data_IF_437635713301
#
_entry.id   IF_437635713301
#
_cell.length_a   1.000
_cell.length_b   1.000
_cell.length_c   1.000
_cell.angle_alpha   90.00
_cell.angle_beta   90.00
_cell.angle_gamma   90.00
#
_symmetry.space_group_name_H-M   'P 1'
#
loop_
_entity.id
_entity.type
_entity.pdbx_description
1 polymer ?
#
# COMPACT_ATOMS: atom_id res chain seq x y z
N UNK A 1 -7.11 4.77 -3.30
CA UNK A 1 -8.32 5.41 -2.36
C UNK A 1 -8.49 4.95 -1.36
N UNK A 2 -9.62 5.91 -0.81
CA UNK A 2 -10.27 5.21 0.95
C UNK A 2 -11.64 5.86 0.85
N UNK A 3 -12.28 4.94 1.59
CA UNK A 3 -13.93 5.44 2.28
C UNK A 3 -14.08 6.39 3.56
N UNK A 4 -14.17 7.54 2.94
CA UNK A 4 -14.60 8.95 3.69
C UNK A 4 -16.42 8.44 4.09
N UNK A 5 -16.59 8.38 5.61
CA UNK A 5 -18.28 8.66 6.44
C UNK A 5 -17.98 9.85 7.37
N UNK A 6 -19.17 10.56 6.98
CA UNK A 6 -19.39 11.37 8.08
C UNK A 6 -20.82 11.22 8.23
N UNK A 7 -20.92 11.53 9.92
CA UNK A 7 -21.89 11.20 10.33
C UNK A 7 -22.31 12.70 11.33
N UNK A 8 -23.66 13.01 11.03
CA UNK A 8 -23.68 14.04 11.96
C UNK A 8 -24.67 13.60 13.65
N UNK A 9 -24.41 12.22 13.69
CA UNK A 9 -24.63 11.56 15.11
C UNK A 9 -23.39 11.57 16.13
N UNK A 10 -23.19 11.61 16.98
CA UNK A 10 -22.24 11.99 18.15
C UNK A 10 -21.91 10.18 18.66
N UNK A 11 -23.19 9.32 18.26
CA UNK A 11 -23.14 8.32 18.93
C UNK A 11 -22.37 6.94 17.64
N UNK A 12 -22.54 7.63 16.60
CA UNK A 12 -22.03 6.90 14.94
C UNK A 12 -20.76 6.45 15.81
N UNK A 13 -20.34 5.32 14.55
CA UNK A 13 -18.89 4.56 14.91
C UNK A 13 -18.60 4.41 16.41
N UNK A 14 -19.74 3.22 16.77
CA UNK A 14 -19.79 2.19 17.85
C UNK A 14 -19.17 0.90 17.96
N UNK A 15 -19.03 0.63 16.32
CA UNK A 15 -19.49 -0.58 16.36
C UNK A 15 -20.54 -1.51 15.50
N UNK A 16 -21.69 -0.60 15.46
CA UNK A 16 -23.28 -1.26 15.40
C UNK A 16 -23.26 -1.11 14.05
N UNK A 17 -24.24 -2.00 13.18
CA UNK A 17 -24.36 -1.34 11.62
C UNK A 17 -24.94 -0.33 11.30
N UNK A 18 -24.31 1.09 10.21
CA UNK A 18 -24.96 2.05 9.94
C UNK A 18 -25.63 1.54 8.81
N UNK A 19 -26.77 2.73 8.44
CA UNK A 19 -27.43 3.07 7.61
C UNK A 19 -27.77 4.27 7.04
N UNK A 20 -27.37 4.28 5.87
CA UNK A 20 -27.85 5.28 5.33
C UNK A 20 -29.07 5.24 4.23
N UNK A 21 -29.94 6.20 4.98
CA UNK A 21 -31.28 6.61 4.50
C UNK A 21 -31.56 7.03 3.05
N UNK A 22 -30.71 7.59 2.57
CA UNK A 22 -30.85 7.93 0.89
C UNK A 22 -29.17 7.87 0.37
N UNK A 23 -29.32 6.55 -1.10
CA UNK A 23 -28.56 6.29 -1.75
C UNK A 23 -27.89 7.38 -2.40
N UNK A 24 -28.39 8.05 -2.79
CA UNK A 24 -27.96 9.79 -3.41
C UNK A 24 -27.12 10.35 -2.16
N UNK A 25 -26.65 9.85 -0.83
CA UNK A 25 -25.77 9.91 0.07
C UNK A 25 -24.21 9.40 0.23
N UNK A 26 -24.35 8.51 -0.77
CA UNK A 26 -23.46 7.24 -0.63
C UNK A 26 -22.57 7.11 -2.12
N UNK A 27 -21.46 7.85 -1.76
CA UNK A 27 -20.19 7.80 -3.33
C UNK A 27 -20.89 8.16 -4.64
N UNK A 28 -21.73 9.36 -4.26
CA UNK A 28 -22.06 10.50 -5.38
C UNK A 28 -21.95 11.97 -4.85
N UNK A 29 -22.06 12.14 -3.52
CA UNK A 29 -21.97 13.50 -2.94
C UNK A 29 -20.21 13.32 -2.90
N UNK A 30 -19.69 14.66 -2.95
CA UNK A 30 -18.51 14.93 -2.90
C UNK A 30 -17.57 13.73 -3.35
N UNK A 31 -17.88 12.80 -3.94
CA UNK A 31 -17.05 11.81 -5.14
C UNK A 31 -16.70 12.28 -6.40
N UNK A 32 -15.54 11.77 -7.01
CA UNK A 32 -15.54 12.30 -8.28
C UNK A 32 -16.60 11.07 -9.32
N UNK A 33 -17.05 12.30 -10.34
CA UNK A 33 -17.91 11.56 -11.52
C UNK A 33 -17.77 9.95 -11.86
N UNK A 34 -16.03 10.11 -12.37
CA UNK A 34 -15.31 8.68 -12.77
C UNK A 34 -15.74 7.28 -11.50
N UNK A 35 -15.29 7.71 -10.10
CA UNK A 35 -15.43 6.99 -9.11
C UNK A 35 -16.55 6.78 -8.80
N UNK A 36 -17.75 7.74 -9.05
CA UNK A 36 -19.21 7.68 -8.68
C UNK A 36 -19.67 6.41 -10.08
N UNK A 37 -19.52 6.28 -11.47
CA UNK A 37 -19.79 5.39 -12.45
C UNK A 37 -18.87 4.45 -12.16
N UNK A 38 -17.86 4.28 -11.52
CA UNK A 38 -17.36 3.09 -11.32
C UNK A 38 -17.90 1.89 -10.04
N UNK A 39 -18.49 2.66 -9.28
CA UNK A 39 -18.30 2.26 -7.80
C UNK A 39 -19.99 2.62 -7.30
N UNK A 40 -20.61 3.78 -7.89
CA UNK A 40 -21.90 3.87 -7.25
C UNK A 40 -23.20 3.06 -7.28
N UNK A 41 -22.92 1.93 -8.40
CA UNK A 41 -24.28 1.24 -8.12
C UNK A 41 -24.39 0.05 -6.95
N UNK A 42 -23.37 -0.14 -6.68
CA UNK A 42 -23.11 -1.45 -5.27
C UNK A 42 -23.35 -3.11 -6.19
N UNK A 43 -22.83 -3.17 -6.95
CA UNK A 43 -22.91 -4.92 -7.77
C UNK A 43 -21.95 -5.30 -6.74
N UNK A 44 -22.12 -6.60 -6.33
CA UNK A 44 -21.46 -7.18 -5.96
C UNK A 44 -19.68 -7.36 -5.76
N UNK A 45 -19.36 -7.05 -7.19
CA UNK A 45 -17.87 -7.10 -7.92
C UNK A 45 -17.30 -5.60 -7.18
N UNK A 46 -18.33 -4.37 -7.51
CA UNK A 46 -17.97 -3.22 -6.54
C UNK A 46 -17.68 -3.47 -5.17
N UNK A 47 -19.04 -4.00 -4.52
CA UNK A 47 -18.82 -4.11 -3.17
C UNK A 47 -17.52 -4.66 -2.72
N UNK A 48 -17.10 -5.80 -3.39
CA UNK A 48 -15.86 -6.09 -2.98
C UNK A 48 -14.61 -5.34 -3.33
N UNK A 49 -15.04 -4.92 -4.24
CA UNK A 49 -13.98 -3.88 -4.55
C UNK A 49 -13.35 -2.55 -3.54
N UNK A 50 -14.71 -1.50 -2.98
CA UNK A 50 -14.93 -1.01 -1.80
C UNK A 50 -14.38 -1.28 -0.37
N UNK A 51 -14.64 -3.04 -0.08
CA UNK A 51 -14.52 -3.51 1.06
C UNK A 51 -13.23 -3.24 1.50
N UNK A 52 -12.11 -3.55 0.28
CA UNK A 52 -11.09 -3.22 0.27
C UNK A 52 -10.18 -1.70 0.39
N UNK A 53 -10.62 -0.72 0.28
CA UNK A 53 -10.40 0.39 0.75
C UNK A 53 -10.17 0.61 2.17
N UNK A 54 -9.42 1.53 3.05
CA UNK A 54 -9.37 1.70 3.88
C UNK A 54 -10.32 2.84 4.25
N UNK A 55 -10.79 3.02 5.86
CA UNK A 55 -11.97 3.90 5.80
C UNK A 55 -11.40 4.81 7.35
N UNK A 56 -11.83 5.98 6.84
CA UNK A 56 -12.19 7.17 8.00
C UNK A 56 -13.21 7.63 8.31
N UNK A 57 -14.03 7.34 9.56
CA UNK A 57 -15.12 7.18 10.24
C UNK A 57 -15.24 8.36 10.93
N UNK A 58 -15.66 9.69 10.15
CA UNK A 58 -15.66 11.00 11.02
C UNK A 58 -16.76 11.56 11.26
N UNK A 59 -16.79 12.76 11.37
CA UNK A 59 -18.43 13.10 12.39
C UNK A 59 -18.61 14.51 11.67
N UNK A 60 -19.62 15.25 11.56
CA UNK A 60 -19.74 16.59 11.44
C UNK A 60 -19.21 17.49 12.24
N UNK A 61 -18.61 18.83 11.96
CA UNK A 61 -17.73 19.81 12.46
C UNK A 61 -18.33 19.83 13.50
N UNK A 62 -19.82 20.21 14.08
CA UNK A 62 -20.53 20.19 14.71
C UNK A 62 -20.06 19.67 15.67
N UNK A 63 -20.07 18.15 16.06
CA UNK A 63 -19.61 17.10 17.00
C UNK A 63 -18.32 17.29 17.38
N UNK A 64 -17.69 18.29 16.68
CA UNK A 64 -15.91 18.22 17.25
C UNK A 64 -15.18 16.65 17.85
N UNK A 65 -15.81 15.63 17.54
CA UNK A 65 -15.19 14.60 17.53
C UNK A 65 -13.63 13.83 16.36
N UNK A 66 -12.90 12.49 17.63
CA UNK A 66 -12.06 12.55 16.81
C UNK A 66 -12.18 11.26 15.71
N UNK A 67 -11.88 10.89 14.49
CA UNK A 67 -12.91 10.25 13.69
C UNK A 67 -11.71 9.16 13.80
N UNK A 68 -12.26 8.11 13.38
CA UNK A 68 -11.80 6.40 13.58
C UNK A 68 -11.44 5.89 12.54
N UNK A 69 -10.74 4.97 12.68
CA UNK A 69 -9.66 4.43 11.26
C UNK A 69 -10.42 3.01 11.47
N UNK A 70 -10.63 2.36 10.54
CA UNK A 70 -11.43 0.99 10.23
C UNK A 70 -11.29 0.43 9.11
N UNK A 71 -12.89 -0.89 8.53
CA UNK A 71 -12.44 -1.04 7.38
C UNK A 71 -14.47 -1.56 7.69
N UNK A 72 -14.99 -1.74 6.35
CA UNK A 72 -15.85 -2.28 5.68
C UNK A 72 -16.10 -3.90 6.07
N UNK A 73 -16.83 -4.12 6.59
CA UNK A 73 -16.78 -6.27 6.54
C UNK A 73 -17.93 -5.91 5.89
N UNK A 74 -19.28 -5.74 5.24
CA UNK A 74 -20.23 -6.39 4.51
C UNK A 74 -21.36 -4.75 4.40
N UNK A 75 -21.94 -5.20 2.94
CA UNK A 75 -22.91 -3.52 2.20
C UNK A 75 -24.12 -4.45 1.85
N UNK A 76 -24.83 -3.86 2.12
CA UNK A 76 -26.51 -4.22 1.62
C UNK A 76 -26.87 -3.25 1.51
N UNK A 77 -27.49 -3.62 0.11
CA UNK A 77 -28.17 -2.44 -0.87
C UNK A 77 -29.90 -3.00 -0.50
N UNK A 78 -30.61 -2.00 0.00
CA UNK A 78 -32.02 -2.53 -0.14
C UNK A 78 -33.06 -1.57 0.13
N UNK A 79 -34.04 -1.35 -0.68
CA UNK A 79 -34.92 0.16 -1.08
C UNK A 79 -34.37 1.14 -1.21
N UNK A 80 -33.78 1.69 -1.49
CA UNK A 80 -32.64 2.68 -1.92
C UNK A 80 -32.52 3.32 -0.65
N UNK A 81 -31.76 2.18 0.47
CA UNK A 81 -30.87 2.69 1.79
C UNK A 81 -29.57 1.43 1.49
N UNK A 82 -28.72 1.86 2.23
CA UNK A 82 -27.34 1.49 1.95
C UNK A 82 -26.82 1.08 3.46
N UNK A 83 -26.79 -0.29 4.27
CA UNK A 83 -26.72 -0.57 5.29
C UNK A 83 -24.97 -1.36 4.60
N UNK A 84 -24.47 -0.48 6.17
CA UNK A 84 -22.84 -1.04 6.45
C UNK A 84 -22.51 -1.69 7.30
N UNK A 85 -21.93 -2.62 7.77
CA UNK A 85 -21.35 -3.44 8.41
C UNK A 85 -19.95 -3.50 8.50
N UNK A 86 -19.25 -2.95 10.14
CA UNK A 86 -18.04 -2.11 10.03
C UNK A 86 -17.47 -2.61 10.43
N UNK A 87 -15.68 -1.93 11.05
CA UNK A 87 -15.44 -2.72 12.19
C UNK A 87 -14.41 -1.35 12.65
N UNK A 88 -14.38 -0.68 14.00
CA UNK A 88 -13.23 0.30 13.82
C UNK A 88 -12.00 -0.44 14.64
N UNK A 89 -10.62 0.33 14.16
CA UNK A 89 -9.29 -0.46 14.46
C UNK A 89 -8.78 0.78 15.45
N UNK A 90 -8.18 0.26 16.56
CA UNK A 90 -7.59 1.39 17.45
C UNK A 90 -5.98 1.20 16.60
N UNK A 91 -5.47 2.63 16.53
CA UNK A 91 -4.68 3.15 16.16
C UNK A 91 -3.91 4.02 16.68
N UNK A 92 -2.45 3.85 17.00
CA UNK A 92 -1.67 4.98 17.67
C UNK A 92 -1.71 6.22 17.44
N UNK A 93 -2.63 6.81 17.96
CA UNK A 93 -1.89 8.01 17.35
C UNK A 93 -2.67 8.62 16.01
N UNK A 94 -3.94 8.33 15.75
CA UNK A 94 -4.61 8.58 14.58
C UNK A 94 -4.88 10.14 14.71
N UNK A 95 -5.35 10.45 13.72
CA UNK A 95 -6.24 11.69 13.21
C UNK A 95 -7.07 12.35 14.90
N UNK A 96 -6.52 13.54 15.37
CA UNK A 96 -7.86 14.33 15.81
C UNK A 96 -8.51 15.06 15.14
N UNK A 97 -9.64 15.49 15.52
CA UNK A 97 -10.47 16.44 14.77
C UNK A 97 -9.59 17.64 14.12
N UNK A 98 -8.92 17.83 15.26
CA UNK A 98 -7.60 19.37 14.87
C UNK A 98 -6.97 18.87 13.53
N UNK A 99 -6.77 17.69 13.33
CA UNK A 99 -6.02 17.59 12.36
C UNK A 99 -6.60 17.38 11.22
N UNK A 100 -7.61 16.19 11.07
CA UNK A 100 -8.81 16.53 9.53
C UNK A 100 -8.70 17.70 9.26
N UNK A 101 -9.11 18.85 10.14
CA UNK A 101 -9.40 20.07 9.95
C UNK A 101 -8.09 21.17 8.90
N UNK A 102 -7.21 20.97 9.44
CA UNK A 102 -5.49 20.92 8.87
C UNK A 102 -4.87 20.30 7.72
N UNK A 103 -5.26 18.83 7.18
CA UNK A 103 -5.31 17.86 6.53
C UNK A 103 -6.48 18.01 5.41
N UNK A 104 -7.94 19.08 5.01
CA UNK A 104 -9.13 18.63 3.71
C UNK A 104 -8.33 19.00 2.34
N UNK A 105 -7.49 19.11 2.19
CA UNK A 105 -6.49 19.33 1.03
C UNK A 105 -5.98 18.19 1.15
N UNK A 106 -5.11 17.36 1.89
CA UNK A 106 -4.18 16.37 1.53
C UNK A 106 -4.81 15.03 1.76
N UNK A 107 -6.63 15.28 2.44
CA UNK A 107 -7.35 14.20 2.30
C UNK A 107 -8.63 14.37 1.07
N UNK A 108 -8.28 15.79 0.29
CA UNK A 108 -9.48 15.79 -0.75
C UNK A 108 -10.65 15.95 -0.19
N UNK A 109 -10.87 16.60 1.27
CA UNK A 109 -12.10 17.08 1.54
C UNK A 109 -12.52 18.19 1.09
N UNK A 110 -13.30 18.55 0.76
CA UNK A 110 -13.82 20.24 0.76
C UNK A 110 -14.26 20.35 2.13
N UNK A 111 -14.27 21.72 2.17
CA UNK A 111 -14.73 22.72 3.22
C UNK A 111 -16.13 22.13 3.71
N UNK A 112 -16.99 22.33 3.16
CA UNK A 112 -18.41 21.74 3.33
C UNK A 112 -18.95 20.80 3.27
N UNK A 113 -18.00 19.84 3.09
CA UNK A 113 -17.97 18.18 2.96
C UNK A 113 -18.67 17.71 4.48
N UNK A 114 -17.63 17.81 5.40
CA UNK A 114 -17.94 18.12 7.00
C UNK A 114 -18.84 18.73 7.77
N UNK A 115 -19.81 18.89 6.93
CA UNK A 115 -20.88 19.63 7.74
C UNK A 115 -22.45 18.59 7.27
N UNK A 116 -22.06 17.08 6.27
CA UNK A 116 -23.30 17.00 6.08
C UNK A 116 -22.79 15.43 5.80
N UNK A 117 -23.63 14.64 6.13
CA UNK A 117 -23.96 12.96 7.11
C UNK A 117 -23.76 12.59 5.35
N UNK A 118 -22.69 11.78 4.95
CA UNK A 118 -22.53 11.47 3.70
C UNK A 118 -21.27 10.18 3.86
N UNK A 119 -21.23 9.27 2.66
CA UNK A 119 -20.17 8.97 2.21
C UNK A 119 -19.76 8.85 0.79
N UNK A 120 -18.68 9.11 0.85
CA UNK A 120 -17.41 9.34 -0.37
C UNK A 120 -16.22 8.79 -0.60
N UNK A 121 -15.96 8.19 -2.09
CA UNK A 121 -14.45 7.49 -1.96
C UNK A 121 -13.53 8.29 -2.37
N UNK A 122 -12.37 8.98 -1.93
CA UNK A 122 -11.09 9.80 -2.18
C UNK A 122 -10.33 8.89 -3.19
N UNK A 123 -10.06 9.49 -4.23
CA UNK A 123 -8.64 9.05 -5.63
C UNK A 123 -7.52 9.47 -4.51
N UNK A 124 -7.18 9.86 -3.50
CA UNK A 124 -5.86 9.68 -2.85
C UNK A 124 -4.96 8.91 -2.15
N UNK A 125 -3.61 8.41 -1.95
CA UNK A 125 -2.88 7.41 -1.25
C UNK A 125 -3.51 7.55 0.23
N UNK A 126 -4.27 7.24 0.97
CA UNK A 126 -4.36 7.78 2.54
C UNK A 126 -3.22 7.17 3.23
N UNK A 127 -2.45 6.20 2.74
CA UNK A 127 -0.96 5.87 3.53
C UNK A 127 -0.17 6.68 3.57
N UNK A 128 0.22 7.19 2.04
CA UNK A 128 1.19 8.40 1.98
C UNK A 128 0.79 9.85 3.09
N UNK A 129 -0.51 10.59 2.92
CA UNK A 129 -1.13 11.18 3.47
C UNK A 129 -0.47 11.61 4.89
N UNK A 130 -1.03 9.98 5.37
CA UNK A 130 -1.00 9.71 6.70
C UNK A 130 0.42 9.32 7.35
N UNK A 131 1.29 9.29 6.84
CA UNK A 131 2.82 9.05 6.94
C UNK A 131 3.05 10.56 7.05
N UNK A 132 2.78 11.73 6.62
CA UNK A 132 3.12 12.68 6.43
C UNK A 132 2.61 13.36 8.03
N UNK A 133 2.42 12.78 8.87
CA UNK A 133 1.98 12.71 9.92
C UNK A 133 2.27 11.90 11.26
N UNK A 134 3.31 11.01 10.59
CA UNK A 134 3.87 10.35 11.41
C UNK A 134 2.59 8.81 11.55
N UNK A 135 1.45 9.08 11.13
CA UNK A 135 0.44 8.07 11.02
C UNK A 135 0.48 6.81 10.36
N UNK A 136 1.04 5.57 10.92
CA UNK A 136 1.22 4.72 10.09
C UNK A 136 0.26 3.59 9.93
N UNK A 137 -0.85 3.19 8.92
CA UNK A 137 -1.79 2.62 8.60
C UNK A 137 -0.86 1.27 8.87
N UNK A 138 -1.76 -0.14 9.14
CA UNK A 138 -1.65 -1.38 9.23
C UNK A 138 -1.35 -1.90 7.66
N UNK A 139 -0.53 -2.78 7.54
CA UNK A 139 0.26 -3.50 6.39
C UNK A 139 -0.96 -4.05 5.22
N UNK A 140 -2.04 -4.36 5.91
CA UNK A 140 -3.34 -5.55 5.45
C UNK A 140 -3.81 -4.20 4.90
N UNK A 141 -4.04 -2.98 5.54
CA UNK A 141 -5.26 -1.45 4.81
C UNK A 141 -4.52 -0.86 3.77
N UNK A 142 -3.25 -1.40 2.90
CA UNK A 142 -2.61 -1.24 1.85
C UNK A 142 -3.39 -1.54 0.69
N UNK A 143 -4.21 -0.96 -0.20
CA UNK A 143 -5.17 -1.59 -1.08
C UNK A 143 -4.00 -2.47 -1.91
N UNK A 144 -4.07 -3.86 -1.79
CA UNK A 144 -2.73 -4.39 -2.75
C UNK A 144 -4.03 -5.47 -3.44
N UNK A 145 -4.73 -4.69 -4.54
CA UNK A 145 -5.94 -4.95 -5.47
C UNK A 145 -4.96 -5.07 -6.25
N UNK A 146 -3.55 -5.73 -6.52
CA UNK A 146 -2.66 -6.04 -7.82
C UNK A 146 -3.10 -7.67 -7.98
N UNK A 147 -3.37 -7.90 -8.89
CA UNK A 147 -2.89 -9.68 -9.29
C UNK A 147 -1.19 -9.84 -9.41
N UNK A 148 -0.72 -10.69 -8.51
CA UNK A 148 1.39 -10.16 -8.70
C UNK A 148 1.24 -11.60 -9.59
N UNK A 149 0.42 -11.74 -10.51
CA UNK A 149 0.54 -13.03 -11.86
C UNK A 149 0.58 -11.82 -13.01
N UNK A 150 0.02 -10.71 -12.87
CA UNK A 150 -0.43 -10.11 -14.39
C UNK A 150 0.37 -8.58 -13.75
N UNK A 151 0.70 -8.22 -12.67
CA UNK A 151 0.82 -6.79 -12.37
C UNK A 151 2.75 -6.34 -12.84
N UNK A 152 2.98 -5.48 -13.62
CA UNK A 152 3.63 -4.82 -13.41
C UNK A 152 4.11 -3.92 -12.57
N UNK A 153 5.80 -4.18 -12.00
CA UNK A 153 6.29 -3.56 -10.92
C UNK A 153 7.29 -2.54 -11.64
N UNK A 154 7.65 -1.86 -10.92
CA UNK A 154 8.50 -0.35 -11.00
C UNK A 154 9.65 -1.18 -10.44
N UNK A 155 9.75 -1.54 -9.19
CA UNK A 155 10.73 -2.02 -8.50
C UNK A 155 10.29 -3.64 -7.49
N UNK A 156 10.97 -4.41 -7.35
CA UNK A 156 11.16 -5.58 -6.83
C UNK A 156 12.87 -5.62 -5.98
N UNK A 157 12.49 -6.06 -4.65
CA UNK A 157 12.93 -6.50 -3.49
C UNK A 157 13.36 -8.00 -3.70
N UNK A 158 14.72 -8.32 -3.57
CA UNK A 158 14.76 -9.68 -3.43
C UNK A 158 16.01 -9.48 -1.74
N UNK A 159 15.65 -10.36 -1.18
CA UNK A 159 16.57 -10.51 0.11
C UNK A 159 16.53 -11.08 0.70
N UNK A 160 17.37 -11.64 1.85
CA UNK A 160 17.00 -13.10 3.17
C UNK A 160 16.01 -12.56 3.85
N UNK A 161 15.55 -13.47 4.91
CA UNK A 161 14.52 -12.74 5.65
C UNK A 161 15.23 -12.90 6.88
N UNK A 162 16.48 -12.94 7.23
CA UNK A 162 17.11 -11.96 8.11
C UNK A 162 17.38 -10.98 8.15
N UNK A 163 17.23 -10.48 7.19
CA UNK A 163 17.40 -8.65 7.36
C UNK A 163 16.02 -7.92 6.95
N UNK A 164 14.70 -8.86 6.89
CA UNK A 164 13.39 -8.09 6.74
C UNK A 164 12.82 -7.07 7.73
N UNK A 165 13.27 -6.63 8.78
CA UNK A 165 13.07 -5.55 9.54
C UNK A 165 13.36 -4.01 8.89
N UNK A 166 14.72 -4.23 8.48
CA UNK A 166 15.36 -3.43 7.45
C UNK A 166 14.60 -3.41 6.27
N UNK A 167 14.42 -4.12 5.48
CA UNK A 167 13.92 -4.46 4.01
C UNK A 167 12.64 -3.73 4.28
N UNK A 168 11.72 -4.23 5.35
CA UNK A 168 10.54 -3.35 5.87
C UNK A 168 10.25 -2.02 6.05
N UNK A 169 11.66 -1.24 6.77
CA UNK A 169 11.81 0.29 6.79
C UNK A 169 11.86 0.56 5.60
N UNK A 170 12.74 -0.10 4.56
CA UNK A 170 13.15 0.23 2.91
C UNK A 170 11.98 0.25 2.25
N UNK A 171 11.22 -0.63 2.44
CA UNK A 171 9.50 -0.82 1.79
C UNK A 171 8.27 0.19 1.89
N UNK A 172 8.59 0.61 3.57
CA UNK A 172 7.88 1.89 4.02
C UNK A 172 7.86 2.91 3.32
N UNK A 173 9.23 3.66 3.39
CA UNK A 173 9.83 4.60 2.45
C UNK A 173 9.59 4.66 1.00
N UNK A 174 9.86 3.42 0.52
CA UNK A 174 9.27 3.49 -1.47
C UNK A 174 7.63 3.62 -1.35
N UNK A 175 7.02 3.07 -0.28
CA UNK A 175 5.68 3.14 -0.82
C UNK A 175 5.13 4.79 -0.73
N UNK A 176 5.93 5.51 0.59
CA UNK A 176 5.88 7.24 0.66
C UNK A 176 6.20 7.73 -0.40
N UNK A 177 7.27 7.44 -1.22
CA UNK A 177 7.73 8.32 -2.65
C UNK A 177 7.22 7.87 -4.15
N UNK A 178 6.32 6.51 -3.99
CA UNK A 178 6.21 5.55 -5.65
C UNK A 178 5.09 5.27 -5.36
N UNK A 179 4.13 5.08 -4.01
CA UNK A 179 2.89 4.42 -3.95
C UNK A 179 3.19 2.87 -3.66
N UNK A 180 1.72 2.38 -3.21
CA UNK A 180 2.19 0.60 -3.04
C UNK A 180 1.76 -0.06 -3.98
N UNK A 181 1.50 -0.29 -5.09
CA UNK A 181 1.22 -1.05 -6.03
C UNK A 181 2.96 -0.62 -7.18
N UNK A 182 3.67 0.00 -6.63
CA UNK A 182 4.99 0.34 -7.37
C UNK A 182 5.89 -0.20 -7.55
N UNK A 183 5.85 -1.23 -6.29
CA UNK A 183 7.24 -1.68 -5.81
C UNK A 183 6.61 -3.59 -5.01
N UNK A 184 7.52 -4.84 -5.56
CA UNK A 184 7.14 -6.39 -4.99
C UNK A 184 8.15 -5.91 -3.57
N UNK A 185 7.04 -6.19 -2.70
CA UNK A 185 7.65 -7.03 -1.37
C UNK A 185 6.50 -8.13 -1.51
N UNK A 186 7.67 -9.04 -0.53
CA UNK A 186 6.87 -10.37 -0.61
C UNK A 186 5.66 -10.47 0.33
N UNK A 187 5.98 -9.80 1.75
CA UNK A 187 5.18 -9.67 3.35
C UNK A 187 3.64 -8.97 2.71
N UNK A 188 4.17 -8.20 1.50
CA UNK A 188 2.95 -7.50 0.90
C UNK A 188 1.90 -8.19 0.58
N UNK A 189 2.43 -9.23 -0.15
CA UNK A 189 1.26 -10.08 -0.74
C UNK A 189 1.27 -11.81 -0.90
N UNK A 190 1.29 -12.13 0.94
CA UNK A 190 1.59 -12.97 1.58
C UNK A 190 0.83 -14.29 0.99
N UNK A 191 -0.98 -13.67 1.12
CA UNK A 191 -1.88 -14.97 0.39
C UNK A 191 -1.73 -15.26 -0.38
N UNK A 192 -1.35 -14.39 -1.40
CA UNK A 192 -1.02 -14.76 -3.31
C UNK A 192 0.46 -15.65 -3.07
N UNK A 193 1.14 -15.38 -2.42
CA UNK A 193 2.39 -16.10 -2.44
C UNK A 193 2.24 -17.78 -2.14
N UNK A 194 1.15 -17.56 -0.99
CA UNK A 194 0.90 -19.38 -0.62
C UNK A 194 0.75 -20.17 -1.25
N UNK A 195 1.51 -20.49 -2.44
CA UNK A 195 0.61 -21.14 -3.72
C UNK A 195 2.01 -22.15 -3.99
N UNK A 196 1.69 -23.59 -4.88
CA UNK A 196 2.48 -24.18 -5.49
C UNK A 196 3.31 -23.28 -6.53
N UNK A 197 4.57 -23.90 -6.74
CA UNK A 197 5.39 -23.23 -7.78
C UNK A 197 5.19 -21.39 -7.62
N UNK A 198 5.99 -21.19 -6.44
CA UNK A 198 6.08 -20.20 -5.86
C UNK A 198 7.70 -19.59 -6.95
N UNK A 199 8.56 -20.63 -6.73
CA UNK A 199 9.20 -19.87 -7.73
C UNK A 199 9.59 -19.07 -8.71
N UNK A 200 8.63 -19.98 -9.48
CA UNK A 200 8.65 -19.61 -11.21
C UNK A 200 7.77 -18.46 -11.03
N UNK A 201 6.85 -17.87 -10.48
CA UNK A 201 6.14 -16.39 -10.04
C UNK A 201 7.12 -15.71 -9.56
N UNK A 202 8.02 -16.21 -8.71
CA UNK A 202 9.10 -15.26 -8.72
C UNK A 202 10.15 -14.91 -9.69
N UNK A 203 10.89 -15.68 -10.11
CA UNK A 203 11.21 -15.40 -11.05
C UNK A 203 11.02 -14.75 -12.15
N UNK A 204 9.51 -14.90 -12.38
CA UNK A 204 8.84 -13.95 -13.56
C UNK A 204 8.39 -12.59 -13.27
N UNK A 205 8.26 -12.26 -11.96
CA UNK A 205 8.22 -10.92 -11.48
C UNK A 205 9.55 -10.66 -11.17
N UNK A 206 11.02 -10.89 -10.50
CA UNK A 206 12.24 -10.42 -11.21
C UNK A 206 12.52 -10.12 -12.45
N UNK A 207 12.49 -11.28 -13.64
CA UNK A 207 12.62 -11.44 -14.93
C UNK A 207 12.17 -10.50 -15.38
N UNK A 208 10.94 -10.61 -15.73
CA UNK A 208 10.28 -9.50 -16.94
C UNK A 208 8.87 -8.85 -16.23
N UNK A 209 8.40 -8.24 -15.11
CA UNK A 209 7.48 -8.13 -14.68
C UNK A 209 8.00 -6.48 -13.78
N UNK A 210 9.56 -6.91 -13.25
CA UNK A 210 10.43 -5.74 -12.97
C UNK A 210 11.05 -4.64 -13.35
N UNK A 211 11.02 -3.20 -13.47
CA UNK A 211 11.94 -2.70 -13.96
C UNK A 211 13.32 -2.42 -13.53
N UNK A 212 13.06 -2.62 -12.42
CA UNK A 212 14.72 -2.31 -11.43
C UNK A 212 14.67 -3.51 -10.13
N UNK A 213 15.69 -4.93 -10.15
CA UNK A 213 15.74 -5.70 -9.05
C UNK A 213 17.01 -5.14 -8.03
N UNK A 214 15.74 -4.83 -7.26
CA UNK A 214 17.28 -4.41 -5.50
C UNK A 214 17.23 -5.70 -5.28
N UNK A 215 19.07 -6.02 -5.11
CA UNK A 215 19.18 -7.89 -4.16
C UNK A 215 19.69 -6.49 -3.08
N UNK A 216 19.53 -7.09 -2.17
CA UNK A 216 19.76 -7.16 -1.08
C UNK A 216 21.18 -8.19 -0.19
N UNK A 217 22.12 -8.16 -0.43
CA UNK A 217 23.70 -9.17 -0.45
C UNK A 217 23.52 -9.11 1.37
N UNK A 218 23.55 -10.12 1.98
CA UNK A 218 24.20 -10.42 3.36
C UNK A 218 24.69 -12.15 3.16
N UNK A 219 25.56 -12.50 4.19
CA UNK A 219 26.23 -13.65 4.46
C UNK A 219 25.04 -14.91 4.21
N UNK A 220 23.83 -14.94 4.88
CA UNK A 220 22.89 -15.44 4.56
C UNK A 220 21.91 -15.87 3.24
N UNK A 221 22.33 -14.67 2.49
CA UNK A 221 21.75 -15.01 0.88
C UNK A 221 21.85 -16.12 0.24
N UNK A 222 22.73 -17.15 0.35
CA UNK A 222 23.32 -18.47 -0.33
C UNK A 222 22.65 -19.24 0.80
N UNK A 223 22.64 -19.38 1.96
CA UNK A 223 22.30 -20.69 3.01
C UNK A 223 20.88 -21.09 2.74
N UNK A 224 19.84 -20.55 1.80
CA UNK A 224 18.85 -20.14 1.86
C UNK A 224 17.84 -21.23 0.06
N UNK A 225 17.31 -21.84 0.21
CA UNK A 225 16.87 -22.65 -1.20
C UNK A 225 16.49 -21.49 -2.23
N UNK A 226 15.43 -20.71 -1.59
CA UNK A 226 14.62 -19.64 -2.28
C UNK A 226 15.45 -18.20 -2.12
N UNK A 227 16.74 -17.88 -1.74
CA UNK A 227 17.57 -16.90 -2.28
C UNK A 227 18.34 -17.32 -3.26
N UNK A 228 18.58 -18.95 -3.73
CA UNK A 228 19.41 -19.33 -4.39
C UNK A 228 18.38 -19.47 -5.76
N UNK A 229 16.98 -19.63 -5.96
CA UNK A 229 16.03 -20.10 -7.05
C UNK A 229 16.02 -18.07 -7.31
N UNK A 230 15.90 -17.45 -6.82
CA UNK A 230 15.56 -16.02 -7.44
C UNK A 230 16.96 -15.51 -7.60
N UNK A 231 17.99 -15.91 -6.95
CA UNK A 231 19.42 -15.54 -7.43
C UNK A 231 19.73 -15.83 -8.88
N UNK A 232 19.70 -17.36 -9.34
CA UNK A 232 19.45 -17.18 -10.65
C UNK A 232 18.98 -16.83 -11.51
N UNK A 233 17.44 -16.26 -11.18
CA UNK A 233 16.77 -15.36 -12.01
C UNK A 233 17.71 -14.15 -12.32
N UNK A 234 18.22 -13.44 -11.17
CA UNK A 234 18.74 -12.28 -11.19
C UNK A 234 20.24 -12.39 -11.95
N UNK A 235 20.97 -13.73 -11.93
CA UNK A 235 22.29 -13.91 -12.42
C UNK A 235 21.98 -13.76 -13.90
N UNK A 236 20.77 -14.58 -14.27
CA UNK A 236 20.37 -14.51 -15.99
C UNK A 236 19.85 -12.68 -16.35
N UNK A 237 18.90 -12.05 -15.81
CA UNK A 237 19.14 -10.88 -16.10
C UNK A 237 20.58 -10.48 -16.31
N UNK A 238 21.31 -10.66 -15.42
CA UNK A 238 22.95 -9.97 -15.35
C UNK A 238 23.70 -10.55 -17.05
N UNK A 239 23.82 -11.66 -17.15
CA UNK A 239 23.88 -12.71 -18.46
C UNK A 239 23.69 -11.99 -19.50
N UNK A 240 22.15 -11.58 -19.77
CA UNK A 240 21.56 -11.27 -21.03
C UNK A 240 21.95 -9.92 -21.13
N UNK A 241 23.13 -9.10 -20.52
CA UNK A 241 23.34 -7.59 -20.93
C UNK A 241 22.26 -6.53 -19.72
N UNK A 242 21.38 -6.96 -19.47
CA UNK A 242 20.91 -6.17 -18.54
C UNK A 242 20.88 -5.85 -17.33
N UNK A 243 22.16 -5.37 -17.16
CA UNK A 243 22.44 -4.88 -15.61
C UNK A 243 22.11 -3.97 -15.49
N UNK A 244 21.85 -3.05 -15.77
CA UNK A 244 20.97 -1.81 -15.66
C UNK A 244 19.75 -2.17 -14.54
N UNK A 245 18.97 -2.85 -14.56
CA UNK A 245 17.79 -3.85 -14.23
C UNK A 245 18.08 -4.27 -12.95
N UNK A 246 19.67 -4.17 -12.38
CA UNK A 246 19.92 -5.06 -11.25
C UNK A 246 20.85 -3.56 -10.37
N UNK A 247 20.01 -3.49 -8.77
CA UNK A 247 21.10 -2.66 -7.98
C UNK A 247 21.83 -3.87 -6.89
N UNK A 248 22.47 -3.29 -6.49
CA UNK A 248 22.77 -4.08 -4.88
C UNK A 248 22.93 -2.93 -4.16
N UNK A 249 22.27 -3.86 -2.90
CA UNK A 249 22.91 -3.05 -1.65
C UNK A 249 23.47 -3.94 -0.72
N UNK A 250 24.32 -4.13 -0.66
CA UNK A 250 25.23 -4.96 0.74
C UNK A 250 25.02 -4.72 2.41
N UNK A 251 24.70 -5.24 3.20
CA UNK A 251 23.95 -5.22 4.50
C UNK A 251 25.37 -5.85 5.13
N UNK A 252 26.40 -6.62 4.72
CA UNK A 252 27.64 -6.53 5.61
C UNK A 252 28.54 -6.64 4.12
N UNK A 253 29.99 -7.42 4.85
CA UNK A 253 31.43 -7.65 3.77
C UNK A 253 31.57 -9.12 3.79
N UNK A 254 30.50 -9.81 3.75
CA UNK A 254 30.52 -11.25 3.23
C UNK A 254 30.54 -11.04 1.48
N UNK A 255 31.38 -12.35 0.91
CA UNK A 255 31.62 -12.57 0.13
C UNK A 255 30.34 -13.59 -1.14
N UNK A 256 29.41 -12.77 -1.68
CA UNK A 256 28.44 -13.20 -2.30
C UNK A 256 28.89 -13.71 -4.11
N UNK A 257 29.29 -15.31 -4.15
CA UNK A 257 29.33 -15.53 -5.21
C UNK A 257 28.20 -15.72 -6.25
N UNK A 258 29.12 -15.08 -7.39
CA UNK A 258 28.33 -14.49 -8.68
C UNK A 258 27.92 -12.68 -8.45
N UNK A 259 28.46 -12.05 -6.99
CA UNK A 259 29.06 -10.80 -7.54
C UNK A 259 30.49 -10.75 -7.15
N UNK A 260 30.55 -9.66 -8.49
CA UNK A 260 32.16 -9.25 -8.24
C UNK A 260 32.47 -8.39 -7.91
N UNK A 261 34.26 -8.13 -7.14
CA UNK A 261 34.78 -7.11 -6.69
C UNK A 261 34.26 -5.53 -7.39
N UNK A 262 34.31 -5.81 -8.57
CA UNK A 262 34.22 -4.74 -9.36
C UNK A 262 32.67 -3.88 -9.46
N UNK A 263 31.59 -4.83 -9.21
CA UNK A 263 30.48 -4.62 -8.92
C UNK A 263 30.31 -3.34 -7.90
N UNK A 264 29.96 -2.13 -8.68
CA UNK A 264 29.31 -1.15 -7.99
C UNK A 264 27.85 -1.78 -6.74
N UNK A 265 27.82 -1.09 -5.62
CA UNK A 265 26.98 -1.71 -4.52
C UNK A 265 26.72 -0.39 -3.75
N UNK A 266 25.48 -0.13 -2.98
CA UNK A 266 24.74 0.72 -2.16
C UNK A 266 25.67 -0.09 -0.78
N UNK A 267 25.88 0.67 0.25
CA UNK A 267 26.35 0.39 1.43
C UNK A 267 25.51 0.47 2.51
N UNK A 268 24.61 -0.81 2.90
CA UNK A 268 23.46 -0.91 3.77
C UNK A 268 23.33 -0.41 5.32
N UNK A 269 24.94 -0.38 5.44
CA UNK A 269 25.33 -0.31 7.26
C UNK A 269 25.65 1.25 7.35
N UNK A 270 25.84 1.67 6.05
CA UNK A 270 26.30 3.16 6.12
C UNK A 270 24.99 3.87 6.05
N UNK A 271 24.22 3.80 5.09
CA UNK A 271 23.25 4.49 4.26
C UNK A 271 21.83 4.17 5.24
N UNK A 272 21.01 4.60 5.78
CA UNK A 272 19.56 4.30 6.47
C UNK A 272 18.69 3.96 5.50
N UNK A 273 17.25 3.48 6.07
CA UNK A 273 16.41 2.88 5.03
C UNK A 273 15.89 3.98 4.03
N UNK A 274 15.65 5.01 4.71
CA UNK A 274 14.89 6.29 4.25
C UNK A 274 16.21 6.62 2.59
N UNK A 275 17.19 6.44 2.96
CA UNK A 275 18.00 7.26 2.11
C UNK A 275 18.51 6.05 1.17
N UNK A 276 18.03 4.69 1.29
CA UNK A 276 18.17 3.67 0.25
C UNK A 276 17.04 3.80 -0.50
N UNK A 277 15.69 3.66 -0.11
CA UNK A 277 15.03 4.26 -0.65
C UNK A 277 14.84 5.52 -1.86
N UNK A 278 15.26 6.31 -1.24
CA UNK A 278 15.49 7.36 -2.10
C UNK A 278 16.79 7.07 -3.15
N UNK A 279 18.04 6.52 -3.14
CA UNK A 279 18.80 5.99 -4.17
C UNK A 279 18.44 4.69 -5.18
N UNK A 280 17.19 3.89 -4.49
CA UNK A 280 16.23 3.18 -5.44
C UNK A 280 15.59 4.00 -6.50
N UNK A 281 14.97 4.98 -6.06
CA UNK A 281 14.00 5.57 -6.64
C UNK A 281 14.73 6.15 -7.80
N UNK A 282 15.86 7.09 -7.24
CA UNK A 282 16.53 7.80 -8.61
C UNK A 282 17.03 6.67 -9.57
N UNK A 283 17.66 5.55 -9.39
CA UNK A 283 17.71 4.39 -9.82
C UNK A 283 16.68 3.95 -10.87
N UNK A 284 15.44 3.70 -10.52
CA UNK A 284 14.16 3.20 -11.36
C UNK A 284 13.91 4.73 -12.47
N UNK A 285 14.06 5.93 -11.50
CA UNK A 285 13.50 7.25 -12.66
C UNK A 285 14.72 7.34 -13.90
N UNK A 286 15.81 6.30 -13.92
CA UNK A 286 16.42 6.48 -15.13
C UNK A 286 16.53 5.48 -15.84
N UNK A 287 15.88 4.72 -15.69
CA UNK A 287 14.57 3.27 -16.39
C UNK A 287 13.92 3.51 -17.42
N UNK A 288 13.45 4.82 -17.60
CA UNK A 288 12.78 5.34 -18.92
C UNK A 288 12.64 5.20 -19.76
#
# INVERSE_FOLDING_TARGET
MYNLFVSGSEESWNGEPYIFNEINRCIREYTDEKITKEYGEFTESQIESIRRFPCIFAYEGGCKKDPKFGLIRNITKRHGKIKIEYEILELENFLSYSDISKMLFDLDISEWEMNRTHWAIKDINLSKELASKNIFLPSWTRTKAVDITKHNFDIALSFPGEIRNYIKSVAEHLERIIGPKSYFYDDNYTSQLARPSLDNLLQDIYKNRSKLVVVFLCDKYQEKEWCGIEFRAIQEIIMQKQNEKVMFVRMDNSKVPGVFKTDGYIDGQKYSPAQVAGFIQERTSLLE
#
